data_IF_356406093589
#
_entry.id   IF_356406093589
#
_cell.length_a   1.000
_cell.length_b   1.000
_cell.length_c   1.000
_cell.angle_alpha   90.00
_cell.angle_beta   90.00
_cell.angle_gamma   90.00
#
_symmetry.space_group_name_H-M   'P 1'
#
loop_
_entity.id
_entity.type
_entity.pdbx_description
1 polymer ?
#
# COMPACT_ATOMS: atom_id res chain seq x y z
N UNK A 1 0.62 -10.03 -8.69
CA UNK A 1 1.20 -10.05 -7.13
C UNK A 1 2.73 -8.99 -7.51
N UNK A 2 2.87 -8.48 -6.72
CA UNK A 2 4.19 -7.59 -6.15
C UNK A 2 4.56 -8.58 -5.27
N UNK A 3 6.01 -8.98 -5.17
CA UNK A 3 6.37 -9.39 -3.68
C UNK A 3 7.27 -8.18 -2.57
N UNK A 4 7.04 -9.18 -1.98
CA UNK A 4 7.32 -8.61 -0.72
C UNK A 4 8.66 -8.75 -0.15
N UNK A 5 9.34 -8.01 0.30
CA UNK A 5 10.81 -8.41 0.94
C UNK A 5 10.56 -8.06 2.17
N UNK A 6 11.21 -8.62 3.55
CA UNK A 6 11.49 -7.99 4.79
C UNK A 6 12.77 -7.70 5.39
N UNK A 7 12.44 -6.51 6.04
CA UNK A 7 13.96 -6.76 6.25
C UNK A 7 13.74 -6.55 7.85
N UNK A 8 14.90 -8.33 8.24
CA UNK A 8 14.90 -8.80 9.65
C UNK A 8 16.33 -8.45 10.22
N UNK A 9 16.34 -8.57 11.86
CA UNK A 9 17.48 -8.30 12.31
C UNK A 9 17.73 -7.34 13.64
N UNK A 10 18.32 -7.63 14.57
CA UNK A 10 18.30 -7.06 15.93
C UNK A 10 18.37 -5.54 15.68
N UNK A 11 18.06 -5.21 16.87
CA UNK A 11 18.33 -3.57 16.89
C UNK A 11 19.75 -3.09 16.21
N UNK A 12 19.54 -1.64 15.92
CA UNK A 12 20.81 -0.74 15.64
C UNK A 12 21.82 -1.37 14.66
N UNK A 13 21.55 -2.41 13.64
CA UNK A 13 22.46 -3.08 12.52
C UNK A 13 21.96 -2.44 11.41
N UNK A 14 21.10 -1.07 11.31
CA UNK A 14 21.18 -0.22 10.06
C UNK A 14 20.04 -0.59 9.22
N UNK A 15 18.55 -1.93 9.84
CA UNK A 15 17.42 -1.78 9.13
C UNK A 15 17.20 -0.23 8.18
N UNK A 16 17.13 0.41 8.88
CA UNK A 16 16.47 2.00 8.51
C UNK A 16 17.22 2.61 7.52
N UNK A 17 18.50 2.69 7.80
CA UNK A 17 19.03 3.08 6.84
C UNK A 17 19.21 2.44 5.25
N UNK A 18 19.60 0.98 5.95
CA UNK A 18 19.13 0.03 4.30
C UNK A 18 17.77 0.32 3.51
N UNK A 19 16.80 0.48 4.54
CA UNK A 19 15.50 0.70 3.99
C UNK A 19 14.74 1.79 3.50
N UNK A 20 15.92 2.93 4.16
CA UNK A 20 15.98 4.28 3.43
C UNK A 20 16.79 4.45 1.84
N UNK A 21 17.19 3.43 1.57
CA UNK A 21 18.42 2.96 0.49
C UNK A 21 17.22 2.48 -0.55
N UNK A 22 16.39 1.44 -0.35
CA UNK A 22 15.92 0.99 -1.36
C UNK A 22 14.99 1.68 -1.76
N UNK A 23 14.14 2.75 -0.85
CA UNK A 23 13.21 3.32 -1.43
C UNK A 23 13.41 4.46 -2.55
N UNK A 24 14.75 4.75 -2.57
CA UNK A 24 15.34 6.01 -3.14
C UNK A 24 15.35 6.00 -4.76
N UNK A 25 14.29 6.12 -5.19
CA UNK A 25 13.65 7.06 -6.64
C UNK A 25 12.18 7.54 -6.63
N UNK A 26 12.74 8.88 -6.57
CA UNK A 26 11.64 9.76 -6.88
C UNK A 26 10.47 10.16 -6.28
N UNK A 27 9.90 11.34 -5.01
CA UNK A 27 8.83 11.58 -4.51
C UNK A 27 8.24 10.90 -3.61
N UNK A 28 8.83 10.38 -2.68
CA UNK A 28 8.27 10.13 -1.76
C UNK A 28 8.64 11.00 -0.76
N UNK A 29 7.47 11.88 -0.82
CA UNK A 29 7.42 13.28 0.65
C UNK A 29 7.45 11.83 1.86
N UNK A 30 8.64 12.17 2.77
CA UNK A 30 8.83 11.58 4.03
C UNK A 30 8.03 12.82 4.91
N UNK A 31 6.31 12.78 5.07
CA UNK A 31 5.41 12.89 5.79
C UNK A 31 5.94 12.50 7.18
N UNK A 32 6.95 12.97 8.34
CA UNK A 32 7.34 12.86 9.52
C UNK A 32 6.22 13.38 9.96
N UNK A 33 4.71 13.16 10.02
CA UNK A 33 3.80 13.28 10.87
C UNK A 33 4.35 13.28 12.63
N UNK A 34 4.60 14.15 13.07
CA UNK A 34 5.15 13.96 14.51
C UNK A 34 3.89 13.71 15.36
N UNK A 35 3.94 12.49 15.21
CA UNK A 35 3.25 11.90 16.96
C UNK A 35 3.00 10.07 16.55
N UNK A 36 3.40 9.49 17.78
CA UNK A 36 3.53 8.37 17.47
C UNK A 36 4.49 7.30 16.96
N UNK A 37 5.60 6.98 17.11
CA UNK A 37 6.70 6.35 16.23
C UNK A 37 6.32 4.55 17.38
N UNK A 38 5.93 4.37 16.84
CA UNK A 38 5.63 2.64 16.79
C UNK A 38 5.64 1.02 15.63
N UNK A 39 5.60 2.34 14.75
CA UNK A 39 4.65 2.02 13.24
C UNK A 39 6.07 1.38 12.02
N UNK A 40 5.98 -0.17 11.37
CA UNK A 40 6.75 -0.51 10.85
C UNK A 40 6.50 0.13 9.51
N UNK A 41 8.02 0.38 8.50
CA UNK A 41 7.64 0.82 7.35
C UNK A 41 7.40 -0.04 6.00
N UNK A 42 6.81 0.78 5.14
CA UNK A 42 6.31 0.40 4.00
C UNK A 42 6.83 1.23 2.91
N UNK A 43 7.73 0.60 1.92
CA UNK A 43 8.27 1.22 0.73
C UNK A 43 8.21 0.47 -0.50
N UNK A 44 7.82 1.10 -1.33
CA UNK A 44 8.38 0.34 -3.37
C UNK A 44 9.49 0.47 -3.51
N UNK A 45 10.12 -0.45 -3.93
CA UNK A 45 11.42 -0.88 -4.55
C UNK A 45 11.41 -1.86 -6.09
N UNK A 46 12.22 -0.44 -6.97
CA UNK A 46 12.18 -1.01 -8.01
C UNK A 46 13.79 -1.18 -8.41
N UNK A 47 14.21 -2.73 -9.02
CA UNK A 47 15.40 -3.10 -9.56
C UNK A 47 15.40 -3.65 -10.58
N UNK A 48 16.32 -3.57 -11.11
CA UNK A 48 16.39 -4.41 -12.95
C UNK A 48 14.91 -4.63 -13.52
N UNK A 49 14.50 -3.64 -13.63
CA UNK A 49 12.73 -3.75 -13.52
C UNK A 49 12.10 -4.63 -13.04
N UNK A 50 12.37 -5.49 -11.92
CA UNK A 50 11.13 -5.75 -11.16
C UNK A 50 10.89 -4.68 -9.94
N UNK A 51 9.80 -4.63 -9.66
CA UNK A 51 9.12 -4.15 -8.94
C UNK A 51 8.56 -5.01 -7.70
N UNK A 52 9.46 -4.42 -5.99
CA UNK A 52 8.80 -5.00 -4.79
C UNK A 52 8.20 -4.12 -3.46
N UNK A 53 7.71 -5.00 -2.92
CA UNK A 53 7.47 -3.89 -1.82
C UNK A 53 8.19 -4.78 -0.42
N UNK A 54 9.12 -3.19 0.42
CA UNK A 54 9.81 -3.65 0.91
C UNK A 54 9.06 -3.43 2.96
N UNK A 55 9.77 -4.10 3.40
CA UNK A 55 9.06 -3.87 4.74
C UNK A 55 10.28 -3.42 5.84
N UNK A 56 10.62 -2.51 6.83
CA UNK A 56 11.23 -2.85 7.29
C UNK A 56 10.75 -2.72 9.02
N UNK A 57 11.28 -3.99 9.68
CA UNK A 57 10.48 -4.17 11.33
C UNK A 57 10.96 -3.54 12.24
N UNK A 58 11.63 -2.46 11.84
CA UNK A 58 11.97 -1.60 13.51
C UNK A 58 11.92 -0.68 13.55
N UNK A 59 11.30 0.53 14.57
CA UNK A 59 11.86 -0.23 16.23
C UNK A 59 11.58 0.76 16.62
N UNK A 60 11.23 0.90 18.41
CA UNK A 60 12.33 1.13 19.62
C UNK A 60 12.02 0.75 21.05
N UNK A 61 12.06 -0.83 21.40
CA UNK A 61 12.01 -1.10 22.59
C UNK A 61 12.74 -0.75 23.63
N UNK A 62 12.05 0.18 24.58
CA UNK A 62 12.78 0.25 25.90
C UNK A 62 12.05 -0.85 27.03
N UNK A 63 12.77 -1.68 27.31
CA UNK A 63 12.79 -2.62 28.13
C UNK A 63 13.87 -3.75 28.30
N UNK A 64 14.03 -4.66 29.40
CA UNK A 64 15.30 -5.32 29.91
C UNK A 64 15.31 -6.50 28.74
N UNK A 65 16.21 -7.22 29.01
CA UNK A 65 16.43 -8.21 27.90
C UNK A 65 15.40 -9.36 27.73
N UNK A 66 14.88 -9.95 28.41
CA UNK A 66 14.09 -10.75 28.38
C UNK A 66 12.86 -10.18 27.87
N UNK A 67 12.45 -9.13 27.86
CA UNK A 67 11.04 -8.64 26.88
C UNK A 67 11.54 -8.27 25.24
N UNK A 68 13.16 -7.94 25.43
CA UNK A 68 13.73 -7.75 23.89
C UNK A 68 13.29 -9.10 23.50
N UNK A 69 14.14 -10.05 23.53
CA UNK A 69 14.04 -11.98 22.91
C UNK A 69 12.62 -11.90 22.28
N UNK A 70 11.52 -11.91 23.38
CA UNK A 70 10.03 -11.99 22.78
C UNK A 70 9.57 -11.32 21.87
N UNK A 71 9.69 -9.71 22.12
CA UNK A 71 8.99 -8.96 21.15
C UNK A 71 9.98 -8.87 19.54
N UNK A 72 10.90 -9.89 19.57
CA UNK A 72 12.08 -9.38 18.36
C UNK A 72 11.14 -10.56 17.66
N UNK A 73 11.60 -11.87 18.82
CA UNK A 73 10.91 -13.43 18.04
C UNK A 73 9.65 -12.70 16.97
N UNK A 74 8.61 -12.31 17.81
CA UNK A 74 7.77 -11.63 17.08
C UNK A 74 7.63 -11.29 15.96
N UNK A 75 8.47 -10.11 16.00
CA UNK A 75 8.61 -9.35 14.71
C UNK A 75 9.41 -9.89 13.39
N UNK A 76 10.60 -11.30 13.89
CA UNK A 76 10.42 -12.12 13.10
C UNK A 76 9.86 -13.12 12.20
N UNK A 77 8.93 -13.68 13.51
CA UNK A 77 7.66 -14.56 13.23
C UNK A 77 7.28 -13.72 11.90
N UNK A 78 6.80 -12.41 12.48
CA UNK A 78 5.48 -11.54 11.44
C UNK A 78 6.31 -11.60 10.21
N UNK A 79 7.25 -11.25 9.99
CA UNK A 79 8.34 -10.73 8.70
C UNK A 79 8.15 -11.98 8.23
N UNK A 80 7.76 -13.16 8.72
CA UNK A 80 7.98 -14.97 7.81
C UNK A 80 7.03 -14.78 7.51
N UNK A 81 6.01 -14.64 7.91
CA UNK A 81 4.56 -14.79 7.06
C UNK A 81 4.45 -13.67 5.99
N UNK A 82 5.15 -12.61 6.24
CA UNK A 82 4.98 -11.68 5.26
C UNK A 82 5.14 -11.21 4.66
N UNK A 83 6.42 -12.13 4.66
CA UNK A 83 7.69 -11.97 3.46
C UNK A 83 7.65 -13.07 2.02
N UNK A 84 7.93 -12.97 0.82
CA UNK A 84 7.93 -13.65 -0.22
C UNK A 84 9.67 -14.03 -0.17
N UNK A 85 10.45 -13.10 0.35
CA UNK A 85 11.78 -13.23 0.62
C UNK A 85 12.56 -12.57 2.04
N UNK A 86 12.98 -12.35 2.74
CA UNK A 86 13.84 -12.30 3.69
C UNK A 86 15.14 -11.61 3.50
N UNK A 87 15.36 -10.57 4.15
CA UNK A 87 16.86 -9.75 3.85
C UNK A 87 16.83 -9.68 5.69
N UNK A 88 17.73 -11.00 5.83
CA UNK A 88 18.46 -11.05 7.82
C UNK A 88 19.33 -10.11 7.25
N UNK A 89 19.35 -8.69 8.01
CA UNK A 89 20.70 -7.79 8.37
C UNK A 89 21.45 -8.15 9.77
N UNK A 90 22.67 -8.31 9.79
CA UNK A 90 23.66 -8.17 10.78
C UNK A 90 24.48 -6.76 10.89
N UNK A 91 25.74 -6.88 12.15
CA UNK A 91 26.33 -6.24 11.89
C UNK A 91 27.42 -6.28 12.37
N UNK A 92 28.65 -6.03 11.15
CA UNK A 92 30.41 -6.74 11.09
C UNK A 92 30.90 -6.32 12.66
N UNK A 93 30.95 -5.24 13.03
CA UNK A 93 31.37 -3.91 13.91
C UNK A 93 31.27 -5.34 15.46
N UNK A 94 30.17 -5.59 15.53
CA UNK A 94 29.65 -6.42 16.79
C UNK A 94 29.93 -8.03 16.93
N UNK A 95 29.82 -7.84 15.51
CA UNK A 95 29.88 -9.64 15.45
C UNK A 95 28.37 -10.53 15.94
N UNK A 96 28.84 -11.46 15.51
CA UNK A 96 27.73 -12.66 15.79
C UNK A 96 27.22 -12.78 17.57
N UNK A 97 25.71 -12.11 17.58
CA UNK A 97 25.33 -12.28 19.06
C UNK A 97 24.20 -13.20 19.52
N UNK A 98 24.25 -13.34 20.49
CA UNK A 98 23.42 -14.37 21.24
C UNK A 98 21.69 -13.96 19.99
N UNK A 99 21.37 -12.91 20.12
CA UNK A 99 20.24 -12.47 19.20
C UNK A 99 19.93 -12.71 17.75
N UNK A 100 21.28 -13.00 17.30
CA UNK A 100 21.62 -13.32 15.43
C UNK A 100 21.56 -14.54 15.69
N UNK A 101 21.48 -15.16 16.35
CA UNK A 101 21.79 -16.76 16.69
C UNK A 101 20.13 -17.26 16.99
N UNK A 102 19.55 -16.18 17.94
CA UNK A 102 18.04 -16.51 17.75
C UNK A 102 17.29 -16.32 16.39
N UNK A 103 17.67 -15.47 16.14
CA UNK A 103 16.40 -15.03 14.73
C UNK A 103 16.93 -15.81 13.83
N UNK A 104 18.25 -16.85 13.30
CA UNK A 104 18.92 -17.44 12.58
C UNK A 104 18.15 -18.77 13.40
N UNK A 105 18.08 -19.16 14.03
CA UNK A 105 17.07 -20.28 14.56
C UNK A 105 16.02 -20.66 14.23
N UNK A 106 15.41 -19.34 13.88
CA UNK A 106 13.69 -19.44 13.66
C UNK A 106 14.03 -19.39 11.33
N UNK A 107 14.52 -18.58 11.18
CA UNK A 107 14.85 -18.83 10.04
C UNK A 107 15.21 -19.89 9.02
N UNK A 108 16.20 -20.56 9.96
CA UNK A 108 16.50 -21.74 9.41
C UNK A 108 15.46 -22.98 9.17
N UNK A 109 14.18 -22.08 9.96
CA UNK A 109 12.84 -23.31 9.92
C UNK A 109 12.11 -23.34 8.93
N UNK A 110 12.69 -22.12 8.04
CA UNK A 110 11.51 -21.64 7.40
C UNK A 110 11.61 -21.69 5.97
N UNK A 111 10.98 -22.22 4.94
CA UNK A 111 11.11 -22.72 3.31
C UNK A 111 10.93 -21.08 2.30
N UNK A 112 11.49 -20.24 2.81
CA UNK A 112 11.16 -19.12 2.08
C UNK A 112 12.46 -18.30 2.09
N UNK A 113 13.09 -17.83 0.54
CA UNK A 113 14.18 -17.36 0.54
C UNK A 113 14.88 -16.24 1.73
N UNK A 114 15.57 -16.73 2.63
CA UNK A 114 16.69 -16.22 3.20
C UNK A 114 17.81 -15.15 2.66
N UNK A 115 18.27 -14.00 2.43
CA UNK A 115 19.42 -13.58 2.07
C UNK A 115 20.37 -12.83 3.42
N UNK A 116 21.07 -13.59 3.70
CA UNK A 116 22.15 -13.30 4.67
C UNK A 116 22.90 -11.97 4.38
N UNK A 117 22.55 -10.74 5.05
CA UNK A 117 23.55 -9.40 4.70
C UNK A 117 24.17 -8.86 6.03
N UNK A 118 25.78 -8.81 5.64
CA UNK A 118 26.38 -8.28 6.96
C UNK A 118 26.89 -7.14 6.12
N UNK A 119 26.25 -5.82 7.62
CA UNK A 119 25.99 -4.27 7.20
C UNK A 119 27.27 -3.79 7.75
N UNK A 120 27.43 -2.82 7.95
CA UNK A 120 28.92 -1.99 7.64
C UNK A 120 30.20 -2.13 7.69
N UNK A 121 30.24 -2.84 6.50
CA UNK A 121 31.63 -3.27 5.53
C UNK A 121 31.82 -2.16 5.16
N UNK A 122 32.73 -1.51 5.53
CA UNK A 122 33.34 0.13 5.10
C UNK A 122 34.58 -0.46 4.81
N UNK A 123 35.66 -1.14 4.76
CA UNK A 123 37.01 -1.57 4.60
C UNK A 123 37.41 -3.04 4.03
N UNK A 124 38.94 -3.15 3.76
CA UNK A 124 39.15 -4.56 3.33
C UNK A 124 39.56 -5.86 5.03
N UNK A 125 39.39 -5.06 5.73
CA UNK A 125 39.58 -5.74 7.20
C UNK A 125 38.27 -6.05 7.64
N UNK A 126 37.14 -4.98 7.42
CA UNK A 126 35.92 -5.89 7.70
C UNK A 126 35.09 -6.87 7.19
N UNK A 127 36.18 -6.62 5.82
CA UNK A 127 35.50 -8.03 5.03
C UNK A 127 36.15 -9.41 5.47
N UNK A 128 37.14 -9.28 6.42
CA UNK A 128 37.49 -10.63 6.42
C UNK A 128 36.94 -10.55 7.27
N UNK A 129 36.70 -10.02 8.60
CA UNK A 129 35.66 -10.17 9.82
C UNK A 129 34.78 -10.61 9.71
N UNK A 130 33.56 -10.48 8.30
CA UNK A 130 32.01 -11.03 8.28
C UNK A 130 32.43 -12.48 7.86
N UNK A 131 33.58 -13.28 8.01
CA UNK A 131 33.45 -14.50 7.66
C UNK A 131 32.88 -15.10 8.68
N UNK A 132 33.07 -14.51 10.07
CA UNK A 132 32.36 -15.34 11.12
C UNK A 132 30.47 -15.72 10.49
N UNK A 133 30.28 -14.79 9.95
CA UNK A 133 28.74 -14.81 9.79
C UNK A 133 28.08 -15.96 9.20
N UNK A 134 29.12 -16.91 8.68
CA UNK A 134 28.76 -18.41 7.80
C UNK A 134 28.43 -18.84 9.23
N UNK A 135 28.77 -19.19 10.03
CA UNK A 135 28.42 -19.79 11.53
C UNK A 135 27.10 -19.41 11.80
N UNK A 136 26.49 -18.48 11.22
CA UNK A 136 24.36 -18.48 11.88
C UNK A 136 24.11 -19.53 10.71
N UNK A 137 24.29 -20.25 9.79
CA UNK A 137 23.82 -21.37 9.08
C UNK A 137 22.80 -21.50 7.80
N UNK A 138 23.01 -19.84 7.65
CA UNK A 138 22.00 -19.03 6.24
C UNK A 138 22.74 -19.87 5.24
N UNK A 139 23.71 -19.90 4.80
CA UNK A 139 24.39 -19.85 3.18
C UNK A 139 25.31 -18.97 3.23
N UNK A 140 25.53 -18.89 1.74
CA UNK A 140 26.25 -17.27 1.24
C UNK A 140 26.00 -16.26 2.44
N UNK A 141 26.81 -15.32 2.47
CA UNK A 141 26.23 -14.03 2.73
C UNK A 141 26.30 -12.69 1.73
N UNK A 142 26.11 -11.68 1.69
CA UNK A 142 26.78 -9.96 1.05
C UNK A 142 26.76 -9.27 1.64
N UNK A 143 28.17 -8.93 1.90
CA UNK A 143 28.47 -7.82 2.55
C UNK A 143 28.07 -6.40 2.01
N UNK A 144 27.85 -5.61 2.94
CA UNK A 144 26.91 -3.63 2.15
C UNK A 144 27.86 -2.88 3.76
N UNK A 145 27.67 -1.71 3.08
CA UNK A 145 27.48 -0.81 4.46
C UNK A 145 26.43 0.52 3.68
N UNK A 146 25.58 0.29 4.70
CA UNK A 146 24.17 1.27 4.36
C UNK A 146 24.36 2.66 4.29
N UNK A 147 25.72 3.57 4.91
CA UNK A 147 25.68 4.67 5.18
C UNK A 147 26.37 5.20 4.05
N UNK A 148 27.85 4.44 3.38
CA UNK A 148 28.42 4.64 2.05
C UNK A 148 27.62 4.39 1.07
N UNK A 149 26.76 3.09 1.07
CA UNK A 149 25.76 2.43 -0.59
C UNK A 149 26.57 1.61 -0.98
N UNK A 150 28.40 1.29 -0.47
CA UNK A 150 28.87 0.31 -0.78
C UNK A 150 28.23 -1.13 -0.63
N UNK A 151 28.22 -2.20 -1.84
CA UNK A 151 27.32 -3.19 -1.98
C UNK A 151 26.05 -3.37 -1.89
N UNK A 152 25.36 -2.18 -1.83
CA UNK A 152 24.00 -2.41 -2.01
C UNK A 152 23.42 -3.05 -3.02
N UNK A 153 24.20 -2.89 -4.55
CA UNK A 153 23.66 -3.45 -5.43
C UNK A 153 24.14 -4.45 -5.46
N UNK A 154 24.86 -5.78 -5.51
CA UNK A 154 24.78 -6.54 -4.82
C UNK A 154 23.71 -7.18 -4.52
N UNK A 155 23.32 -6.59 -2.69
CA UNK A 155 22.17 -7.29 -2.16
C UNK A 155 21.26 -7.44 -3.24
N UNK A 156 21.03 -6.27 -3.64
CA UNK A 156 19.61 -5.65 -4.61
C UNK A 156 19.49 -6.76 -5.77
N UNK A 157 20.51 -6.84 -6.69
CA UNK A 157 21.13 -8.16 -7.33
C UNK A 157 20.43 -9.74 -7.11
N UNK A 158 20.80 -10.23 -5.61
CA UNK A 158 20.66 -11.08 -4.85
C UNK A 158 18.85 -11.12 -4.47
N UNK A 159 18.18 -10.29 -4.06
CA UNK A 159 17.14 -9.88 -3.87
C UNK A 159 16.33 -10.48 -4.87
N UNK A 160 16.53 -9.45 -6.41
CA UNK A 160 15.87 -9.46 -7.73
C UNK A 160 16.16 -11.19 -7.62
N UNK A 161 17.06 -11.76 -7.48
CA UNK A 161 17.43 -13.36 -8.18
C UNK A 161 16.58 -14.20 -6.70
N UNK A 162 16.43 -14.43 -5.81
CA UNK A 162 15.96 -14.69 -4.85
C UNK A 162 14.36 -15.04 -4.92
N UNK A 163 13.89 -13.67 -5.02
CA UNK A 163 12.04 -13.42 -5.43
C UNK A 163 11.61 -14.61 -6.40
N UNK A 164 10.75 -14.86 -5.89
CA UNK A 164 9.78 -16.10 -6.84
C UNK A 164 8.93 -15.14 -7.93
N UNK A 165 9.36 -15.54 -9.05
CA UNK A 165 9.02 -15.28 -10.22
C UNK A 165 7.74 -15.06 -10.26
N UNK A 166 7.30 -13.98 -10.30
CA UNK A 166 5.62 -13.74 -10.65
C UNK A 166 5.58 -14.35 -12.15
N UNK A 167 4.47 -14.59 -12.42
CA UNK A 167 3.96 -14.76 -13.52
C UNK A 167 3.84 -13.67 -14.66
N UNK A 168 4.07 -14.18 -15.75
CA UNK A 168 4.36 -12.65 -16.73
C UNK A 168 2.74 -12.05 -16.70
N UNK A 169 2.19 -10.98 -16.74
CA UNK A 169 1.06 -10.58 -16.62
C UNK A 169 0.37 -10.56 -17.98
N UNK A 170 0.42 -11.58 -18.49
CA UNK A 170 -0.46 -11.41 -20.28
C UNK A 170 -1.83 -10.87 -19.78
N UNK A 171 -1.73 -9.77 -20.63
CA UNK A 171 -2.45 -8.44 -20.68
C UNK A 171 -4.17 -9.34 -20.73
N UNK A 172 -4.88 -10.14 -20.24
CA UNK A 172 -5.80 -10.77 -19.72
C UNK A 172 -6.58 -9.86 -20.07
N UNK A 173 -7.60 -9.95 -20.95
CA UNK A 173 -8.28 -8.13 -21.31
C UNK A 173 -10.09 -8.41 -20.94
N UNK A 174 -9.88 -9.36 -19.78
CA UNK A 174 -11.68 -9.50 -18.87
C UNK A 174 -10.87 -9.67 -17.44
N UNK A 175 -10.30 -9.03 -16.65
CA UNK A 175 -9.91 -9.71 -15.36
C UNK A 175 -11.33 -8.54 -14.76
N UNK A 176 -12.06 -9.10 -13.70
CA UNK A 176 -13.18 -8.48 -12.90
C UNK A 176 -12.84 -7.53 -13.05
N UNK A 177 -12.89 -6.96 -11.76
CA UNK A 177 -12.71 -5.82 -10.64
C UNK A 177 -12.47 -6.27 -9.52
N UNK A 178 -11.62 -5.83 -8.86
CA UNK A 178 -10.83 -6.44 -8.13
C UNK A 178 -11.00 -5.49 -6.60
N UNK A 179 -12.20 -5.68 -5.41
CA UNK A 179 -12.58 -4.87 -4.32
C UNK A 179 -11.85 -5.47 -2.98
N UNK A 180 -11.35 -4.45 -2.29
CA UNK A 180 -11.01 -4.90 -1.15
C UNK A 180 -11.75 -4.33 0.14
N UNK A 181 -12.25 -5.26 1.20
CA UNK A 181 -13.05 -4.27 2.22
C UNK A 181 -11.98 -4.63 3.41
N UNK A 182 -11.65 -3.02 3.83
CA UNK A 182 -10.49 -2.36 4.12
C UNK A 182 -10.71 -1.92 5.61
N UNK A 183 -10.00 -1.74 7.05
CA UNK A 183 -10.66 -1.07 7.97
C UNK A 183 -10.19 -1.29 9.41
N UNK A 184 -10.41 -0.46 10.46
CA UNK A 184 -9.95 -1.30 11.58
C UNK A 184 -10.45 -2.50 12.42
N UNK A 185 -10.30 -3.21 12.92
CA UNK A 185 -10.73 -3.93 14.01
C UNK A 185 -11.92 -3.60 14.29
N UNK A 186 -13.17 -4.50 14.07
CA UNK A 186 -14.51 -4.28 14.61
C UNK A 186 -15.38 -3.40 14.03
N UNK A 187 -15.13 -2.56 12.81
CA UNK A 187 -15.68 -1.78 11.98
C UNK A 187 -16.55 -2.62 11.13
N UNK A 188 -17.11 -3.85 11.53
CA UNK A 188 -17.69 -4.38 10.74
C UNK A 188 -17.80 -5.13 9.30
N UNK A 189 -16.48 -5.04 8.41
CA UNK A 189 -15.92 -5.60 7.78
C UNK A 189 -15.97 -6.98 7.66
N UNK A 190 -16.26 -7.82 8.46
CA UNK A 190 -16.94 -8.99 8.32
C UNK A 190 -18.20 -9.18 7.83
N UNK A 191 -19.02 -8.30 8.99
CA UNK A 191 -20.55 -8.47 8.57
C UNK A 191 -20.44 -7.81 7.54
N UNK A 192 -20.55 -7.07 6.80
CA UNK A 192 -20.60 -6.38 5.53
C UNK A 192 -20.52 -7.25 4.16
N UNK A 193 -19.11 -8.12 4.68
CA UNK A 193 -18.91 -9.03 3.56
C UNK A 193 -20.25 -10.39 3.73
N UNK A 194 -20.09 -10.73 4.90
CA UNK A 194 -21.27 -11.93 5.04
C UNK A 194 -22.90 -11.18 5.04
N UNK A 195 -23.10 -10.21 5.15
CA UNK A 195 -24.55 -9.70 4.41
C UNK A 195 -24.72 -9.78 2.98
N UNK A 196 -23.34 -9.58 2.11
CA UNK A 196 -23.26 -9.53 0.78
C UNK A 196 -23.24 -10.68 0.13
N UNK A 197 -22.58 -11.99 0.71
CA UNK A 197 -22.19 -13.45 0.52
C UNK A 197 -23.56 -13.77 0.90
N UNK A 198 -24.32 -13.80 1.95
CA UNK A 198 -25.23 -14.67 2.61
C UNK A 198 -25.20 -16.22 3.20
N UNK A 199 -25.41 -16.22 4.42
CA UNK A 199 -24.86 -17.75 5.11
C UNK A 199 -25.21 -18.59 3.91
N UNK A 200 -26.07 -19.05 3.06
CA UNK A 200 -26.72 -20.09 2.56
C UNK A 200 -26.30 -20.10 0.61
N UNK A 201 -25.59 -20.88 0.00
CA UNK A 201 -25.53 -21.54 -1.46
C UNK A 201 -24.71 -20.40 -2.37
N UNK A 202 -23.06 -20.59 -1.64
CA UNK A 202 -22.13 -20.95 -2.55
C UNK A 202 -22.47 -22.26 -3.20
N UNK A 203 -22.72 -21.66 -4.78
CA UNK A 203 -22.35 -22.82 -5.97
C UNK A 203 -21.01 -21.98 -6.39
N UNK A 204 -19.75 -22.92 -5.58
CA UNK A 204 -18.56 -22.73 -5.89
C UNK A 204 -18.68 -23.77 -7.44
N UNK A 205 -18.23 -22.68 -8.35
CA UNK A 205 -17.28 -23.86 -9.38
C UNK A 205 -15.81 -24.09 -9.14
N UNK A 206 -15.96 -24.99 -8.23
CA UNK A 206 -13.82 -25.68 -8.76
C UNK A 206 -13.83 -25.73 -9.63
N UNK A 207 -13.41 -24.80 -10.36
CA UNK A 207 -12.64 -25.10 -12.00
C UNK A 207 -11.04 -25.41 -11.82
N UNK A 208 -11.03 -26.65 -11.29
CA UNK A 208 -9.38 -27.04 -11.00
C UNK A 208 -8.51 -26.74 -12.41
N UNK A 209 -8.06 -25.71 -11.88
CA UNK A 209 -6.69 -25.72 -12.75
C UNK A 209 -5.64 -24.35 -12.99
N UNK A 210 -6.22 -23.47 -12.05
CA UNK A 210 -5.65 -22.35 -11.50
C UNK A 210 -5.09 -22.68 -9.93
N UNK A 211 -3.69 -23.09 -10.21
CA UNK A 211 -3.27 -22.87 -8.27
C UNK A 211 -2.87 -21.52 -7.87
N UNK A 212 -2.84 -20.17 -8.11
CA UNK A 212 -2.64 -18.88 -8.60
C UNK A 212 -3.70 -18.28 -7.37
N UNK A 213 -4.86 -18.56 -7.63
CA UNK A 213 -6.11 -17.97 -7.28
C UNK A 213 -6.76 -18.23 -6.01
N UNK A 214 -6.70 -19.21 -5.52
CA UNK A 214 -7.71 -19.77 -4.02
C UNK A 214 -7.84 -18.92 -2.95
N UNK A 215 -7.55 -17.79 -2.80
CA UNK A 215 -7.74 -16.75 -1.69
C UNK A 215 -9.19 -16.03 -1.75
N UNK A 216 -9.33 -15.11 -3.46
CA UNK A 216 -10.25 -14.47 -3.89
C UNK A 216 -11.78 -15.00 -3.54
N UNK A 217 -12.62 -14.11 -3.64
CA UNK A 217 -13.93 -15.07 -3.60
C UNK A 217 -14.40 -14.17 -4.99
N UNK A 218 -15.11 -14.75 -5.72
CA UNK A 218 -15.76 -14.22 -6.90
C UNK A 218 -17.21 -13.77 -6.65
N UNK A 219 -17.62 -12.61 -6.48
CA UNK A 219 -19.32 -12.19 -6.23
C UNK A 219 -19.94 -11.71 -7.68
N UNK A 220 -21.18 -12.59 -7.94
CA UNK A 220 -21.66 -12.40 -8.81
C UNK A 220 -23.02 -12.35 -8.62
N UNK A 221 -23.52 -11.41 -7.57
CA UNK A 221 -25.10 -11.32 -7.28
C UNK A 221 -25.46 -9.77 -7.54
N UNK A 222 -26.82 -9.72 -7.15
CA UNK A 222 -27.81 -8.27 -7.52
C UNK A 222 -26.87 -7.50 -8.82
N UNK A 223 -26.68 -8.03 -9.93
CA UNK A 223 -26.16 -7.35 -10.91
C UNK A 223 -24.61 -6.93 -11.14
N UNK A 224 -23.73 -7.60 -10.23
CA UNK A 224 -22.64 -6.82 -9.86
C UNK A 224 -21.69 -8.39 -9.96
N UNK A 225 -20.62 -8.35 -10.93
CA UNK A 225 -19.65 -9.14 -11.02
C UNK A 225 -18.31 -8.93 -10.62
N UNK A 226 -17.86 -9.29 -9.73
CA UNK A 226 -16.27 -8.13 -9.43
C UNK A 226 -15.55 -9.67 -8.10
N UNK A 227 -14.06 -9.77 -7.86
CA UNK A 227 -13.53 -10.84 -7.23
C UNK A 227 -13.11 -9.95 -6.06
N UNK A 228 -13.64 -10.42 -4.39
CA UNK A 228 -13.22 -9.81 -3.38
C UNK A 228 -12.17 -10.10 -2.81
N UNK A 229 -10.84 -9.41 -2.56
CA UNK A 229 -9.37 -10.01 -2.36
C UNK A 229 -9.98 -10.26 -0.59
N UNK A 230 -8.63 -11.40 -0.75
CA UNK A 230 -7.98 -12.06 0.66
C UNK A 230 -9.43 -11.94 1.60
N UNK A 231 -10.40 -12.87 1.44
CA UNK A 231 -11.46 -12.91 1.76
C UNK A 231 -11.22 -14.75 2.97
N UNK A 232 -10.08 -15.05 2.53
CA UNK A 232 -9.93 -16.17 3.30
C UNK A 232 -10.02 -16.27 4.87
N UNK A 233 -9.47 -15.13 5.11
CA UNK A 233 -9.10 -14.18 6.51
C UNK A 233 -10.81 -14.33 7.59
N UNK A 234 -12.06 -14.12 6.57
CA UNK A 234 -12.77 -13.27 6.78
C UNK A 234 -13.93 -14.67 7.40
N UNK A 235 -13.77 -16.42 5.77
CA UNK A 235 -14.19 -17.24 6.53
C UNK A 235 -13.90 -17.70 7.86
N UNK A 236 -12.47 -17.83 7.89
CA UNK A 236 -12.31 -18.32 9.05
C UNK A 236 -12.41 -18.03 10.88
N UNK A 237 -13.28 -16.70 10.67
CA UNK A 237 -13.87 -16.06 11.55
C UNK A 237 -15.15 -16.68 12.15
N UNK A 238 -16.04 -17.58 11.68
CA UNK A 238 -16.61 -18.48 12.30
C UNK A 238 -16.18 -19.24 13.50
N UNK A 239 -15.28 -19.00 13.73
CA UNK A 239 -14.80 -20.53 14.75
C UNK A 239 -13.84 -19.84 15.79
N UNK A 240 -13.01 -18.92 15.73
CA UNK A 240 -11.96 -18.42 16.48
C UNK A 240 -11.94 -17.25 17.46
N UNK A 241 -12.40 -17.49 18.50
CA UNK A 241 -11.64 -16.03 19.18
C UNK A 241 -10.13 -16.09 18.70
N UNK A 242 -9.45 -14.69 18.52
CA UNK A 242 -8.19 -14.91 18.15
C UNK A 242 -7.74 -13.59 18.37
N UNK A 243 -6.74 -13.35 19.41
CA UNK A 243 -6.77 -11.89 20.27
C UNK A 243 -5.18 -10.79 19.54
N UNK A 244 -5.49 -11.28 18.32
CA UNK A 244 -4.39 -10.22 17.89
C UNK A 244 -4.90 -9.05 16.59
N UNK A 245 -4.88 -7.54 16.68
CA UNK A 245 -5.32 -6.74 16.28
C UNK A 245 -4.28 -6.65 14.99
N UNK A 246 -2.82 -7.41 14.93
CA UNK A 246 -1.93 -7.31 14.13
C UNK A 246 -2.18 -7.46 13.00
N UNK A 247 -3.04 -8.96 13.29
CA UNK A 247 -2.57 -9.93 11.84
C UNK A 247 -4.42 -9.44 10.91
N UNK A 248 -5.10 -8.25 11.18
CA UNK A 248 -5.71 -7.47 10.84
C UNK A 248 -5.44 -6.70 9.69
N UNK A 249 -4.08 -6.03 10.23
CA UNK A 249 -3.60 -4.54 9.60
C UNK A 249 -2.67 -5.35 8.68
N UNK A 250 -1.88 -6.39 8.54
CA UNK A 250 -1.21 -6.96 7.89
C UNK A 250 -2.11 -7.61 6.37
N UNK A 251 -3.24 -8.07 6.55
CA UNK A 251 -4.22 -8.53 5.62
C UNK A 251 -4.77 -7.30 5.22
N UNK A 252 -4.93 -6.14 5.71
CA UNK A 252 -5.59 -4.79 5.00
C UNK A 252 -4.29 -4.09 3.99
N UNK A 253 -3.37 -4.24 4.23
CA UNK A 253 -1.95 -4.06 3.33
C UNK A 253 -2.34 -4.64 2.26
N UNK A 254 -1.55 -6.13 2.12
CA UNK A 254 -2.05 -6.64 0.93
C UNK A 254 -2.90 -7.49 0.08
N UNK A 255 -4.35 -6.77 0.74
CA UNK A 255 -5.73 -6.98 0.31
C UNK A 255 -6.00 -5.29 -0.37
N UNK A 256 -5.48 -3.87 -0.39
CA UNK A 256 -5.01 -2.88 -0.90
C UNK A 256 -4.03 -3.12 -2.03
N UNK A 257 -2.78 -3.74 -1.46
CA UNK A 257 -1.95 -3.86 -2.73
C UNK A 257 -2.74 -4.13 -4.11
N UNK A 258 -3.38 -5.21 -3.69
CA UNK A 258 -4.27 -6.39 -5.04
C UNK A 258 -5.35 -5.95 -5.62
N UNK A 259 -6.38 -4.89 -4.71
CA UNK A 259 -7.47 -4.69 -5.29
C UNK A 259 -7.22 -3.13 -6.12
N UNK A 260 -7.87 -2.95 -7.26
CA UNK A 260 -8.51 -2.10 -7.86
C UNK A 260 -9.02 -0.46 -7.07
N UNK A 261 -10.39 -1.11 -5.84
CA UNK A 261 -11.35 -0.04 -5.25
C UNK A 261 -11.12 -0.84 -3.84
N UNK A 262 -10.42 -0.22 -3.04
CA UNK A 262 -10.83 -0.37 -1.06
C UNK A 262 -11.74 0.46 -0.74
N UNK A 263 -13.08 -0.67 -0.24
CA UNK A 263 -13.71 -0.19 0.62
C UNK A 263 -13.54 0.18 1.75
N UNK A 264 -13.22 1.20 2.39
CA UNK A 264 -12.85 1.54 3.51
C UNK A 264 -14.25 1.50 4.97
N UNK A 265 -14.10 0.60 5.72
CA UNK A 265 -15.19 0.42 6.33
C UNK A 265 -14.95 1.32 7.89
N UNK A 266 -15.39 2.39 8.34
CA UNK A 266 -15.60 3.01 9.46
C UNK A 266 -16.84 2.70 10.39
N UNK A 267 -16.52 2.31 11.74
CA UNK A 267 -17.07 2.36 12.89
C UNK A 267 -18.17 3.97 13.49
N UNK A 268 -19.47 4.03 13.04
CA UNK A 268 -19.71 5.41 13.52
C UNK A 268 -19.93 5.59 14.49
N UNK A 269 -19.87 4.57 15.56
CA UNK A 269 -19.81 4.37 17.12
C UNK A 269 -18.52 5.46 17.38
N UNK A 270 -17.62 5.13 16.82
CA UNK A 270 -16.29 5.35 17.35
C UNK A 270 -15.70 7.09 16.55
N UNK A 271 -16.02 7.21 15.40
CA UNK A 271 -15.53 8.23 14.60
C UNK A 271 -14.47 7.38 13.53
N UNK A 272 -14.16 8.90 12.53
CA UNK A 272 -13.00 8.82 12.11
C UNK A 272 -11.46 8.55 13.17
N UNK A 273 -10.84 7.76 13.35
CA UNK A 273 -9.60 7.86 14.17
C UNK A 273 -8.35 7.51 13.15
N UNK A 274 -7.33 8.06 13.82
CA UNK A 274 -5.31 7.82 13.33
C UNK A 274 -5.73 6.70 12.32
N UNK A 275 -5.73 5.20 13.13
CA UNK A 275 -5.94 3.92 12.15
C UNK A 275 -7.08 3.89 10.42
N UNK A 276 -7.75 4.54 10.82
CA UNK A 276 -8.64 5.08 9.80
C UNK A 276 -8.28 5.62 8.64
N UNK A 277 -7.38 6.80 8.98
CA UNK A 277 -6.50 7.70 8.73
C UNK A 277 -5.91 6.81 7.43
N UNK A 278 -4.41 6.37 8.62
CA UNK A 278 -3.39 5.66 8.18
C UNK A 278 -3.98 4.13 6.50
N UNK A 279 -4.70 3.78 7.08
CA UNK A 279 -5.50 2.99 5.98
C UNK A 279 -6.14 3.71 4.75
N UNK A 280 -6.75 4.57 5.08
CA UNK A 280 -6.99 5.90 4.03
C UNK A 280 -6.06 6.10 3.10
N UNK A 281 -4.83 6.71 3.69
CA UNK A 281 -3.65 7.25 3.06
C UNK A 281 -3.06 6.38 2.30
N UNK A 282 -2.90 4.88 2.32
CA UNK A 282 -1.88 3.42 2.63
C UNK A 282 -2.73 2.92 0.95
N UNK A 283 -3.98 3.35 1.19
CA UNK A 283 -5.09 2.69 -0.47
C UNK A 283 -4.73 4.04 -1.44
N UNK A 284 -4.68 5.18 -1.07
CA UNK A 284 -4.27 6.35 -1.71
C UNK A 284 -2.89 6.51 -2.37
N UNK A 285 -2.21 6.06 -1.45
CA UNK A 285 -0.17 6.02 -1.76
C UNK A 285 -0.28 4.69 -2.79
N UNK A 286 -1.16 3.59 -2.50
CA UNK A 286 -1.01 2.67 -3.57
C UNK A 286 -1.91 3.14 -4.98
N UNK A 287 -2.51 4.07 -5.41
CA UNK A 287 -2.95 4.29 -6.50
C UNK A 287 -4.62 3.55 -6.41
N UNK A 288 -5.02 3.61 -5.33
CA UNK A 288 -6.92 2.49 -5.17
C UNK A 288 -7.66 3.64 -5.68
N UNK A 289 -8.65 2.93 -5.83
CA UNK A 289 -9.77 3.84 -5.69
C UNK A 289 -10.38 3.56 -4.74
N UNK A 290 -11.27 4.71 -4.14
CA UNK A 290 -11.26 4.31 -2.57
C UNK A 290 -13.10 4.86 -2.56
N UNK A 291 -13.98 4.09 -1.83
CA UNK A 291 -14.89 4.37 -1.28
C UNK A 291 -15.12 4.14 0.51
N UNK A 292 -15.44 5.27 0.93
CA UNK A 292 -15.88 5.52 2.49
C UNK A 292 -17.46 4.38 2.93
N UNK A 293 -17.26 3.58 3.50
CA UNK A 293 -18.61 3.43 4.42
C UNK A 293 -18.55 3.34 5.57
N UNK A 294 -19.30 4.54 6.41
CA UNK A 294 -19.65 4.58 7.68
C UNK A 294 -20.79 3.63 7.90
N UNK A 295 -20.29 2.82 8.95
CA UNK A 295 -20.84 1.75 9.23
C UNK A 295 -21.68 1.50 10.46
N UNK A 296 -22.62 1.02 10.97
CA UNK A 296 -23.20 0.84 12.36
C UNK A 296 -24.01 2.30 12.25
N UNK A 297 -24.65 2.84 11.33
CA UNK A 297 -25.44 4.03 11.37
C UNK A 297 -26.72 3.92 11.57
N UNK A 298 -27.12 2.20 12.15
CA UNK A 298 -28.44 1.93 13.03
C UNK A 298 -28.20 2.30 14.40
N UNK A 299 -27.20 2.54 15.09
CA UNK A 299 -26.77 2.58 16.50
C UNK A 299 -26.78 4.27 16.89
N UNK A 300 -26.09 5.39 15.54
CA UNK A 300 -26.40 6.32 15.80
C UNK A 300 -27.31 7.17 16.14
N UNK A 301 -27.84 7.83 16.85
CA UNK A 301 -28.95 8.95 17.08
C UNK A 301 -29.03 10.17 16.00
N UNK A 302 -30.17 9.87 15.37
CA UNK A 302 -30.11 10.57 13.84
C UNK A 302 -31.09 11.96 14.33
N UNK A 303 -30.49 13.60 14.39
CA UNK A 303 -31.19 14.81 13.77
C UNK A 303 -30.94 15.21 12.15
N UNK A 304 -31.56 15.77 12.15
CA UNK A 304 -31.71 16.43 10.49
C UNK A 304 -30.16 16.66 10.05
N UNK A 305 -29.05 17.26 11.03
CA UNK A 305 -27.95 17.50 10.54
C UNK A 305 -26.70 16.39 10.52
N UNK A 306 -26.29 15.30 11.31
CA UNK A 306 -25.93 14.05 11.93
C UNK A 306 -25.15 13.78 10.81
N UNK A 307 -25.95 13.43 9.36
CA UNK A 307 -25.06 13.05 8.50
C UNK A 307 -23.91 13.67 7.91
N UNK A 308 -24.73 15.15 7.54
CA UNK A 308 -24.04 16.09 6.74
C UNK A 308 -22.79 16.48 7.80
N UNK A 309 -23.00 16.90 9.21
CA UNK A 309 -21.97 16.91 10.38
C UNK A 309 -20.54 15.96 10.29
N UNK A 310 -20.95 14.82 10.22
CA UNK A 310 -20.47 13.32 10.37
C UNK A 310 -19.20 13.68 8.87
N UNK A 311 -20.31 13.68 7.74
CA UNK A 311 -19.49 13.57 6.98
C UNK A 311 -18.50 14.43 5.77
N UNK A 312 -18.56 16.15 6.83
CA UNK A 312 -17.83 17.23 6.63
C UNK A 312 -16.51 16.64 8.00
N UNK A 313 -17.03 16.07 9.12
CA UNK A 313 -15.96 16.00 9.65
C UNK A 313 -14.90 14.57 8.97
N UNK A 314 -15.44 13.35 8.30
CA UNK A 314 -14.25 12.67 7.64
C UNK A 314 -13.74 13.78 6.57
N UNK A 315 -14.16 14.37 5.73
CA UNK A 315 -13.75 15.16 4.76
C UNK A 315 -12.70 16.22 5.19
N UNK A 316 -13.05 16.90 5.94
CA UNK A 316 -11.98 17.47 7.11
C UNK A 316 -10.22 16.56 7.41
N UNK A 317 -10.63 15.54 7.53
CA UNK A 317 -9.57 14.12 7.82
C UNK A 317 -8.71 13.90 6.43
N UNK A 318 -9.36 13.66 5.58
CA UNK A 318 -9.03 12.99 4.29
C UNK A 318 -8.57 14.14 3.43
N UNK A 319 -8.11 15.51 4.12
CA UNK A 319 -8.01 16.31 3.03
C UNK A 319 -6.25 16.41 2.73
N UNK A 320 -6.05 16.80 1.59
CA UNK A 320 -6.78 17.26 0.44
C UNK A 320 -7.61 16.68 -0.69
N UNK A 321 -7.36 15.18 -0.58
CA UNK A 321 -8.11 14.62 -0.65
C UNK A 321 -9.49 13.77 -0.79
N UNK A 322 -10.40 14.97 -0.82
CA UNK A 322 -11.50 15.01 -0.25
C UNK A 322 -12.73 14.44 -1.40
N UNK A 323 -12.53 14.25 -2.82
CA UNK A 323 -13.21 14.10 -3.84
C UNK A 323 -13.93 12.60 -3.92
N UNK A 324 -13.87 11.59 -2.53
CA UNK A 324 -14.13 10.64 -2.12
C UNK A 324 -15.70 10.11 -2.04
N UNK A 325 -16.81 9.24 -2.42
CA UNK A 325 -17.74 9.10 -2.19
C UNK A 325 -17.46 8.30 -0.78
N UNK A 326 -18.77 8.96 0.17
CA UNK A 326 -18.98 8.69 1.68
C UNK A 326 -19.98 8.05 1.38
N UNK A 327 -20.61 6.86 2.07
CA UNK A 327 -21.79 5.97 2.34
C UNK A 327 -22.12 6.13 3.84
N UNK A 328 -23.23 5.90 4.23
CA UNK A 328 -23.89 5.55 5.43
C UNK A 328 -24.97 4.22 5.42
N UNK A 329 -23.93 3.26 6.09
CA UNK A 329 -24.68 2.46 5.83
C UNK A 329 -24.70 1.35 7.50
N UNK A 330 -25.19 0.32 7.10
CA UNK A 330 -25.66 -0.70 8.05
C UNK A 330 -25.76 -1.86 7.79
N UNK A 331 -24.69 -2.80 7.95
CA UNK A 331 -24.30 -3.93 7.97
C UNK A 331 -25.28 -4.97 8.07
N UNK A 332 -25.66 -4.55 9.93
CA UNK A 332 -26.57 -5.80 10.47
C UNK A 332 -27.76 -6.03 9.79
N UNK A 333 -28.54 -4.48 9.37
CA UNK A 333 -29.92 -3.92 8.96
C UNK A 333 -29.74 -4.07 7.39
N UNK A 334 -28.80 -4.41 6.48
CA UNK A 334 -28.75 -4.68 5.36
C UNK A 334 -29.38 -3.32 4.77
N UNK A 335 -29.01 -2.10 5.63
CA UNK A 335 -29.31 -1.06 5.21
C UNK A 335 -28.09 -0.42 4.06
N UNK A 336 -28.55 -0.21 2.56
CA UNK A 336 -27.78 0.55 1.32
C UNK A 336 -26.26 -0.30 1.06
N UNK A 337 -26.52 -1.27 1.41
CA UNK A 337 -24.86 -2.25 1.03
C UNK A 337 -24.92 -2.71 -0.63
N UNK A 338 -26.38 -2.59 -1.18
CA UNK A 338 -26.56 -2.26 -2.67
C UNK A 338 -25.72 -1.04 -3.16
N UNK A 339 -26.06 0.28 -2.52
CA UNK A 339 -25.59 1.42 -3.15
C UNK A 339 -24.07 1.44 -2.80
N UNK A 340 -23.74 0.85 -1.77
CA UNK A 340 -22.42 0.79 -1.41
C UNK A 340 -21.39 -0.01 -2.62
N UNK A 341 -22.08 -0.93 -3.49
CA UNK A 341 -21.72 -1.92 -4.04
C UNK A 341 -21.40 -1.11 -5.99
N UNK A 342 -22.74 -0.28 -5.81
CA UNK A 342 -22.67 0.47 -6.79
C UNK A 342 -21.73 1.29 -6.94
N UNK A 343 -21.11 2.54 -5.70
CA UNK A 343 -20.17 3.36 -5.39
C UNK A 343 -19.01 2.65 -6.16
N UNK A 344 -18.64 1.48 -5.55
CA UNK A 344 -17.44 0.52 -5.56
C UNK A 344 -17.18 0.17 -7.05
N UNK A 345 -18.39 0.02 -7.84
CA UNK A 345 -18.01 -0.21 -9.15
C UNK A 345 -17.84 1.25 -9.82
N UNK A 346 -18.85 1.68 -9.65
CA UNK A 346 -18.29 3.60 -10.35
C UNK A 346 -17.25 4.39 -10.30
N UNK A 347 -16.77 3.85 -8.57
CA UNK A 347 -14.97 4.31 -8.92
C UNK A 347 -14.44 3.43 -9.82
N UNK A 348 -14.63 2.31 -10.06
CA UNK A 348 -13.31 1.70 -10.80
C UNK A 348 -13.64 1.92 -12.19
N UNK A 349 -14.83 2.36 -12.41
CA UNK A 349 -15.28 2.80 -13.87
C UNK A 349 -14.85 4.10 -13.99
N UNK A 350 -15.07 4.93 -13.05
CA UNK A 350 -14.01 6.41 -13.35
C UNK A 350 -12.44 5.82 -13.16
N UNK A 351 -11.84 4.93 -13.12
CA UNK A 351 -10.58 4.61 -12.88
C UNK A 351 -10.30 4.00 -14.40
N UNK A 352 -11.20 3.51 -15.13
CA UNK A 352 -10.57 3.45 -16.19
C UNK A 352 -10.75 4.29 -17.26
N UNK A 353 -11.39 5.21 -17.07
CA UNK A 353 -11.79 6.22 -17.90
C UNK A 353 -10.46 6.58 -19.02
N UNK A 354 -10.69 6.28 -20.16
CA UNK A 354 -9.57 7.02 -21.09
C UNK A 354 -10.15 8.55 -21.86
N UNK A 355 -9.53 9.30 -21.67
CA UNK A 355 -10.05 10.91 -22.31
C UNK A 355 -8.54 10.37 -23.98
N UNK A 356 -9.12 10.90 -24.96
CA UNK A 356 -8.85 10.85 -26.36
C UNK A 356 -7.72 12.43 -26.46
N UNK A 357 -6.61 12.48 -26.73
CA UNK A 357 -5.52 12.93 -26.81
C UNK A 357 -6.27 14.52 -27.15
N UNK A 358 -6.53 14.66 -27.98
CA UNK A 358 -7.29 15.89 -29.11
C UNK A 358 -8.77 16.45 -27.99
N UNK A 359 -9.66 15.78 -27.75
CA UNK A 359 -10.30 16.08 -26.88
C UNK A 359 -9.88 16.76 -25.47
N UNK A 360 -8.59 16.26 -24.72
CA UNK A 360 -7.97 16.85 -23.61
C UNK A 360 -7.31 17.65 -23.88
N UNK A 361 -6.49 18.12 -25.00
CA UNK A 361 -6.01 19.52 -25.53
C UNK A 361 -7.14 20.79 -25.83
N UNK A 362 -8.13 20.42 -26.71
CA UNK A 362 -9.40 20.99 -26.75
C UNK A 362 -9.80 21.63 -25.88
N UNK A 363 -10.03 20.72 -24.65
CA UNK A 363 -10.23 21.19 -23.00
C UNK A 363 -9.04 22.05 -22.49
N UNK A 364 -8.92 21.52 -22.07
CA UNK A 364 -7.64 21.61 -20.74
C UNK A 364 -6.64 22.90 -21.57
N UNK A 365 -5.97 23.32 -22.64
CA UNK A 365 -5.20 24.26 -23.29
C UNK A 365 -5.86 25.61 -22.87
N UNK A 366 -7.39 26.05 -23.10
CA UNK A 366 -7.88 27.01 -23.45
C UNK A 366 -8.18 27.63 -21.75
N UNK A 367 -8.27 26.88 -20.88
CA UNK A 367 -8.13 26.81 -19.23
C UNK A 367 -6.99 27.26 -18.78
N UNK A 368 -6.23 26.63 -19.60
CA UNK A 368 -4.95 27.21 -18.84
C UNK A 368 -3.97 28.51 -19.63
N UNK A 369 -4.58 28.65 -20.80
CA UNK A 369 -4.12 30.09 -21.26
C UNK A 369 -5.02 30.71 -20.78
N UNK A 370 -6.12 30.88 -19.93
CA UNK A 370 -6.80 31.58 -19.44
C UNK A 370 -6.53 32.20 -18.07
N UNK A 371 -6.10 31.14 -17.61
CA UNK A 371 -5.32 30.99 -15.80
C UNK A 371 -3.57 30.19 -16.11
N UNK A 372 -2.95 30.98 -16.62
CA UNK A 372 -1.38 30.59 -16.80
C UNK A 372 -0.59 30.27 -15.78
N UNK A 373 0.43 29.70 -15.75
CA UNK A 373 0.93 29.32 -14.23
C UNK A 373 1.97 30.60 -14.11
N UNK A 374 2.36 31.22 -13.14
CA UNK A 374 2.48 32.18 -12.25
C UNK A 374 3.52 32.36 -12.81
N UNK A 375 4.82 33.84 -13.51
CA UNK A 375 5.85 33.67 -14.05
C UNK A 375 7.03 33.97 -13.30
N UNK A 376 7.82 33.13 -12.79
CA UNK A 376 9.05 33.11 -12.46
C UNK A 376 10.58 33.30 -12.78
N UNK A 377 10.88 34.46 -11.86
CA UNK A 377 12.28 35.25 -12.76
C UNK A 377 12.20 36.03 -14.01
N UNK A 378 10.82 36.74 -14.36
CA UNK A 378 10.74 37.29 -15.60
C UNK A 378 10.33 36.40 -16.98
N UNK A 379 10.37 35.02 -16.38
CA UNK A 379 10.29 34.10 -17.27
C UNK A 379 8.62 33.52 -17.51
N UNK A 380 8.13 33.42 -18.37
CA UNK A 380 6.72 33.08 -18.79
C UNK A 380 6.54 31.45 -19.16
N UNK A 381 5.76 31.06 -18.68
CA UNK A 381 5.56 28.92 -18.34
C UNK A 381 4.80 29.10 -19.58
N UNK A 382 4.48 28.62 -20.65
CA UNK A 382 3.73 27.89 -21.75
C UNK A 382 3.72 26.51 -21.65
N UNK A 383 2.46 26.09 -21.24
CA UNK A 383 1.65 24.61 -21.49
C UNK A 383 1.90 24.64 -22.92
N UNK A 384 1.88 23.74 -23.67
CA UNK A 384 1.70 23.63 -25.41
C UNK A 384 1.03 22.23 -25.60
N UNK A 385 1.31 21.20 -24.97
CA UNK A 385 0.65 19.72 -25.07
C UNK A 385 0.02 19.15 -24.13
N UNK A 386 -1.12 18.35 -23.75
CA UNK A 386 -1.19 17.30 -22.40
C UNK A 386 -1.75 16.52 -23.23
N UNK A 387 -2.08 14.90 -22.10
CA UNK A 387 -2.08 14.03 -22.67
C UNK A 387 -2.22 13.11 -21.70
N UNK A 388 -3.26 12.41 -21.52
CA UNK A 388 -4.01 10.92 -20.72
C UNK A 388 -2.80 10.14 -20.78
N UNK A 389 -1.86 9.41 -20.35
CA UNK A 389 -0.74 8.38 -20.26
C UNK A 389 -1.41 6.78 -20.11
N UNK A 390 -0.98 5.84 -21.06
CA UNK A 390 -1.82 4.54 -21.26
C UNK A 390 -1.68 3.80 -19.91
N UNK A 391 -1.61 4.16 -18.29
CA UNK A 391 -1.74 3.43 -17.40
C UNK A 391 -3.02 2.58 -16.53
N UNK A 392 -2.87 2.02 -15.85
CA UNK A 392 -4.19 1.43 -15.31
C UNK A 392 -4.98 2.41 -13.96
N UNK A 393 -3.90 3.60 -13.74
CA UNK A 393 -4.40 4.68 -13.17
C UNK A 393 -4.48 6.09 -13.75
N UNK A 394 -5.14 6.89 -13.42
CA UNK A 394 -5.37 8.36 -14.66
C UNK A 394 -3.67 9.27 -14.36
N UNK A 395 -2.86 9.03 -14.88
CA UNK A 395 -1.94 9.99 -14.98
C UNK A 395 -2.17 10.82 -15.97
N UNK A 396 -2.01 11.70 -15.84
CA UNK A 396 -1.92 12.88 -16.74
C UNK A 396 -0.38 13.91 -17.42
N UNK A 397 0.07 14.11 -18.23
CA UNK A 397 1.47 14.70 -18.68
C UNK A 397 1.06 16.08 -19.45
N UNK A 398 1.53 17.09 -18.70
CA UNK A 398 1.56 18.69 -19.34
C UNK A 398 2.86 18.85 -19.76
N UNK A 399 3.24 19.69 -21.19
CA UNK A 399 4.22 19.63 -21.75
C UNK A 399 4.69 21.07 -21.72
N UNK A 400 5.29 21.58 -20.63
CA UNK A 400 5.72 23.12 -20.87
C UNK A 400 6.90 23.39 -20.71
N UNK A 401 7.37 24.34 -21.33
CA UNK A 401 8.81 24.95 -21.64
C UNK A 401 9.80 25.15 -20.56
N UNK A 402 9.37 25.35 -18.99
CA UNK A 402 9.78 25.75 -17.57
C UNK A 402 8.82 24.38 -16.84
N UNK A 403 9.07 23.55 -16.80
CA UNK A 403 8.11 22.25 -15.93
C UNK A 403 8.84 22.71 -14.47
N UNK A 404 9.98 23.17 -14.05
CA UNK A 404 10.38 23.00 -12.89
C UNK A 404 10.33 24.19 -12.29
N UNK A 405 9.56 25.26 -12.70
CA UNK A 405 9.08 26.49 -12.14
C UNK A 405 7.36 26.12 -11.81
N UNK A 406 6.72 25.56 -12.76
CA UNK A 406 5.26 24.97 -11.70
C UNK A 406 5.45 24.32 -10.43
N UNK A 407 4.97 25.33 -9.64
CA UNK A 407 4.10 24.98 -7.80
C UNK A 407 3.16 24.11 -7.96
N UNK A 408 3.26 23.49 -6.57
CA UNK A 408 2.16 23.03 -6.27
C UNK A 408 0.85 23.59 -6.30
N UNK A 409 1.07 24.79 -6.00
CA UNK A 409 -0.47 25.68 -5.99
C UNK A 409 -1.56 25.44 -7.44
N UNK A 410 -0.60 25.52 -8.53
CA UNK A 410 -1.34 25.55 -9.87
C UNK A 410 -1.18 23.87 -10.13
N UNK A 411 -0.60 22.93 -9.78
CA UNK A 411 -0.84 21.44 -9.77
C UNK A 411 -2.21 20.85 -9.53
N UNK A 412 -2.46 21.82 -7.92
CA UNK A 412 -3.79 21.66 -7.35
C UNK A 412 -4.74 22.34 -8.37
N UNK A 413 -4.71 23.25 -9.00
CA UNK A 413 -5.76 23.88 -9.75
C UNK A 413 -5.85 23.14 -10.62
N UNK A 414 -5.16 22.57 -12.03
CA UNK A 414 -4.79 21.88 -12.96
C UNK A 414 -5.90 20.54 -12.36
N UNK A 415 -5.43 20.44 -11.28
CA UNK A 415 -6.08 18.74 -10.61
C UNK A 415 -7.61 19.04 -10.47
N UNK A 416 -8.27 20.44 -9.39
CA UNK A 416 -9.54 20.79 -9.37
C UNK A 416 -10.22 20.76 -11.03
N UNK A 417 -9.67 21.40 -11.85
CA UNK A 417 -10.08 21.22 -12.88
C UNK A 417 -10.41 20.04 -13.43
N UNK A 418 -9.59 18.95 -13.63
CA UNK A 418 -9.51 17.89 -14.21
C UNK A 418 -10.91 17.10 -13.39
N UNK A 419 -10.92 16.56 -12.27
CA UNK A 419 -11.93 16.66 -11.55
C UNK A 419 -12.81 17.44 -11.77
N UNK A 420 -13.45 18.56 -11.76
CA UNK A 420 -14.64 19.31 -12.47
C UNK A 420 -15.39 18.72 -13.50
N UNK A 421 -13.87 18.92 -14.62
CA UNK A 421 -14.78 18.33 -15.75
C UNK A 421 -14.65 16.67 -16.06
N UNK A 422 -14.18 16.03 -15.28
CA UNK A 422 -13.76 14.48 -15.53
C UNK A 422 -14.43 14.04 -14.33
N UNK A 423 -15.32 13.06 -14.47
CA UNK A 423 -15.49 12.38 -12.60
C UNK A 423 -14.72 11.64 -12.52
N UNK A 424 -13.13 11.99 -11.77
CA UNK A 424 -12.56 11.03 -10.78
C UNK A 424 -13.10 10.99 -9.36
N UNK A 425 -13.93 11.35 -8.95
CA UNK A 425 -14.75 11.17 -7.89
C UNK A 425 -14.52 9.18 -7.03
N UNK A 426 -13.29 9.15 -5.82
CA UNK A 426 -13.10 8.34 -5.65
C UNK A 426 -11.37 7.68 -6.09
N UNK A 427 -11.29 8.66 -7.14
CA UNK A 427 -10.06 8.22 -7.49
C UNK A 427 -8.78 8.95 -7.57
N UNK A 428 -7.79 8.45 -7.15
CA UNK A 428 -6.10 9.04 -7.02
C UNK A 428 -5.50 9.80 -8.23
N UNK A 429 -5.16 10.78 -8.80
CA UNK A 429 -4.89 11.17 -10.27
C UNK A 429 -3.45 11.55 -9.80
N UNK A 430 -2.32 11.19 -11.17
CA UNK A 430 -1.57 11.86 -10.89
C UNK A 430 -1.16 12.63 -12.06
N UNK A 431 -0.35 14.24 -11.63
CA UNK A 431 -0.23 15.22 -12.54
C UNK A 431 1.28 15.43 -12.91
N UNK A 432 1.46 15.53 -13.89
CA UNK A 432 3.35 15.93 -14.29
C UNK A 432 3.47 16.78 -15.11
N UNK A 433 4.07 17.61 -14.92
CA UNK A 433 4.93 18.41 -15.85
C UNK A 433 6.09 18.24 -16.32
N UNK A 434 6.26 18.45 -17.71
CA UNK A 434 7.39 17.53 -18.35
C UNK A 434 7.69 18.69 -18.75
N UNK A 435 8.86 18.68 -19.32
CA UNK A 435 9.86 19.57 -20.69
C UNK A 435 9.84 18.60 -22.79
N UNK A 436 8.91 19.02 -23.37
CA UNK A 436 8.82 18.75 -24.62
C UNK A 436 10.51 18.06 -24.80
#
# INVERSE_FOLDING_TARGET
MSNIVAIVGRPNVGKSTFFNRLIQRREAIVDSVSGVTRDRNYGKSEWNGKEFSVIDTGGYIKGSDDIFEGEIRKQVELAIDEADAIVFLVDVEEGITPMDDEVAKLLRKVTKPVLLVVNKVDNAKREQDAFEFYNLGLGEYVTMSGMSGSGTGEVLDKIVEILPELPEIEEVQDELPRFAVVGRPNAGKSSFINALIGEDRFVVTDIAGTTRDAIDTKYNRFGFEFNLVDTAGIRRKAKVKEDLEFYSVMRSVRAIEHADVCILVIDATRGFEGQDQNIFWLAEKNRKGIVILINKWDLVEKSTMTARDYENKVREEIAPFTDVPILFVSALTKQRLLKALEAAVQVYENRKQRIATSKFNETMLPIIENNPPPAIKGKYIKIKYCMQLPTAIPQFVFFANLPQYIKDPYKRFVENKLREIYNFEGVPIDIYFRQK
#
